data_IF_028693810143
#
_entry.id   IF_028693810143
#
_cell.length_a   1.000
_cell.length_b   1.000
_cell.length_c   1.000
_cell.angle_alpha   90.00
_cell.angle_beta   90.00
_cell.angle_gamma   90.00
#
_symmetry.space_group_name_H-M   'P 1'
#
loop_
_entity.id
_entity.type
_entity.pdbx_description
1 polymer ?
#
# COMPACT_ATOMS: atom_id res chain seq x y z
N UNK A 1 -10.11 1.60 -19.76
CA UNK A 1 -8.86 1.00 -20.17
C UNK A 1 -9.54 -0.13 -20.43
N UNK A 2 -8.70 -1.07 -21.06
CA UNK A 2 -9.50 -2.57 -21.73
C UNK A 2 -9.40 -3.74 -20.54
N UNK A 3 -10.25 -4.91 -20.79
CA UNK A 3 -10.21 -5.53 -19.36
C UNK A 3 -8.95 -6.34 -19.42
N UNK A 4 -8.03 -6.61 -19.98
CA UNK A 4 -7.00 -7.37 -19.99
C UNK A 4 -6.12 -6.58 -19.26
N UNK A 5 -6.21 -4.88 -20.00
CA UNK A 5 -5.38 -4.26 -19.17
C UNK A 5 -5.28 -4.24 -17.75
N UNK A 6 -6.97 -4.21 -17.46
CA UNK A 6 -6.71 -4.32 -15.65
C UNK A 6 -6.44 -5.33 -15.50
N UNK A 7 -6.36 -6.20 -15.81
CA UNK A 7 -6.29 -7.56 -14.91
C UNK A 7 -4.50 -7.86 -15.09
N UNK A 8 -4.21 -7.08 -15.10
CA UNK A 8 -2.66 -6.60 -15.47
C UNK A 8 -2.04 -5.59 -14.37
N UNK A 9 -2.59 -4.75 -14.72
CA UNK A 9 -2.10 -3.49 -13.57
C UNK A 9 -2.84 -3.02 -12.66
N UNK A 10 -4.38 -3.40 -12.74
CA UNK A 10 -5.42 -3.10 -11.54
C UNK A 10 -4.59 -3.35 -10.25
N UNK A 11 -5.26 -2.08 -9.48
CA UNK A 11 -4.59 -1.91 -8.00
C UNK A 11 -3.22 -1.85 -7.69
N UNK A 12 -2.37 -1.71 -8.36
CA UNK A 12 -0.69 -1.42 -8.72
C UNK A 12 -0.10 -0.92 -9.37
N UNK A 13 1.10 0.26 -8.69
CA UNK A 13 1.76 1.00 -9.51
C UNK A 13 3.11 0.45 -8.93
N UNK A 14 4.19 0.80 -9.70
CA UNK A 14 5.31 0.62 -8.83
C UNK A 14 5.94 1.14 -7.96
N UNK A 15 6.57 0.42 -7.15
CA UNK A 15 6.68 0.95 -6.08
C UNK A 15 7.71 2.18 -5.16
N UNK A 16 7.26 3.34 -4.86
CA UNK A 16 7.75 4.80 -5.09
C UNK A 16 8.96 4.89 -4.71
N UNK A 17 9.36 4.03 -3.89
CA UNK A 17 10.41 3.55 -3.00
C UNK A 17 11.70 3.22 -4.23
N UNK A 18 11.36 2.14 -4.42
CA UNK A 18 12.33 0.83 -4.96
C UNK A 18 12.22 1.08 -5.89
N UNK A 19 10.75 0.87 -6.94
CA UNK A 19 10.68 1.54 -8.30
C UNK A 19 10.75 -0.10 -8.50
N UNK A 20 10.17 -1.07 -7.88
CA UNK A 20 10.19 -2.46 -7.86
C UNK A 20 8.86 -2.38 -8.81
N UNK A 21 9.06 -3.46 -10.03
CA UNK A 21 7.48 -3.57 -10.68
C UNK A 21 6.33 -4.89 -10.70
N UNK A 22 7.36 -5.78 -9.96
CA UNK A 22 6.61 -7.02 -9.31
C UNK A 22 6.11 -6.47 -7.53
N UNK A 23 4.96 -6.84 -6.86
CA UNK A 23 4.16 -6.46 -6.03
C UNK A 23 5.39 -6.74 -5.27
N UNK A 24 5.76 -7.02 -4.14
CA UNK A 24 6.69 -7.05 -2.51
C UNK A 24 6.00 -7.47 -1.92
N UNK A 25 6.39 -8.60 -0.92
CA UNK A 25 5.68 -9.42 -0.38
C UNK A 25 6.33 -8.91 1.39
N UNK A 26 4.79 -8.13 1.73
CA UNK A 26 5.08 -7.49 3.14
C UNK A 26 4.76 -8.46 4.30
N UNK A 27 5.76 -9.37 4.27
CA UNK A 27 5.89 -10.42 5.67
C UNK A 27 5.90 -9.77 6.76
N UNK A 28 5.27 -9.41 7.36
CA UNK A 28 5.27 -8.48 8.53
C UNK A 28 4.05 -8.24 9.42
N UNK A 29 4.11 -8.81 10.64
CA UNK A 29 3.32 -8.23 11.62
C UNK A 29 2.42 -7.19 12.16
N UNK A 30 3.45 -6.42 11.96
CA UNK A 30 3.01 -4.64 11.98
C UNK A 30 3.56 -3.65 11.63
N UNK A 31 3.22 -2.29 11.58
CA UNK A 31 3.29 -1.01 10.75
C UNK A 31 3.70 -0.39 11.70
N UNK A 32 4.81 0.74 11.46
CA UNK A 32 5.14 2.12 12.13
C UNK A 32 4.30 2.74 12.41
N UNK A 33 3.88 3.88 13.07
CA UNK A 33 2.91 4.67 12.95
C UNK A 33 3.97 5.93 12.71
N UNK A 34 3.41 7.11 12.22
CA UNK A 34 4.27 8.31 11.57
C UNK A 34 4.53 8.92 12.84
N UNK A 35 3.27 9.22 13.31
CA UNK A 35 2.88 9.83 14.63
C UNK A 35 1.44 9.67 15.40
N UNK A 36 1.45 10.63 16.80
CA UNK A 36 0.11 9.72 17.49
C UNK A 36 -0.55 10.23 16.94
N UNK A 37 -1.44 11.24 15.99
CA UNK A 37 -2.45 11.62 15.93
C UNK A 37 -2.74 10.00 14.22
N UNK A 38 -1.76 9.98 13.57
CA UNK A 38 -2.02 9.20 12.53
C UNK A 38 -2.39 7.55 13.30
N UNK A 39 -1.95 7.14 14.24
CA UNK A 39 -2.56 6.13 14.93
C UNK A 39 -4.01 6.48 15.22
N UNK A 40 -4.43 7.33 16.43
CA UNK A 40 -5.65 7.56 16.31
C UNK A 40 -6.46 7.57 15.00
N UNK A 41 -6.15 8.34 14.11
CA UNK A 41 -6.72 8.68 12.63
C UNK A 41 -7.55 7.21 12.25
N UNK A 42 -6.05 6.31 12.10
CA UNK A 42 -6.26 4.58 11.91
C UNK A 42 -7.23 4.18 12.57
N UNK A 43 -7.48 4.36 13.87
CA UNK A 43 -8.35 3.71 14.76
C UNK A 43 -9.94 4.63 15.10
N UNK A 44 -9.96 5.72 14.43
CA UNK A 44 -11.15 6.40 14.43
C UNK A 44 -11.25 6.86 16.22
N UNK A 45 -10.10 7.24 17.00
CA UNK A 45 -10.16 7.58 18.19
C UNK A 45 -10.22 8.99 18.54
N UNK A 46 -11.55 9.58 18.63
CA UNK A 46 -11.69 10.96 18.98
C UNK A 46 -11.67 11.14 20.45
#
# INVERSE_FOLDING_TARGET
MKIETIAVHGGYTPDPTTKAVAVPIYQTVAYAFDNTQHGADLFDLK
#
